data_IF_320007340203
#
_entry.id   IF_320007340203
#
_cell.length_a   1.000
_cell.length_b   1.000
_cell.length_c   1.000
_cell.angle_alpha   90.00
_cell.angle_beta   90.00
_cell.angle_gamma   90.00
#
_symmetry.space_group_name_H-M   'P 1'
#
loop_
_entity.id
_entity.type
_entity.pdbx_description
1 polymer ?
#
# COMPACT_ATOMS: atom_id res chain seq x y z
N UNK A 1 -15.81 -7.06 -6.09
CA UNK A 1 -16.71 -8.05 -6.04
C UNK A 1 -18.11 -8.13 -5.75
N UNK A 2 -19.11 -9.15 -5.94
CA UNK A 2 -20.40 -8.39 -5.68
C UNK A 2 -20.82 -9.56 -4.92
N UNK A 3 -21.87 -9.51 -4.14
CA UNK A 3 -21.91 -10.18 -2.50
C UNK A 3 -22.28 -11.80 -2.88
N UNK A 4 -22.77 -11.90 -4.17
CA UNK A 4 -22.70 -13.54 -4.31
C UNK A 4 -21.18 -13.97 -4.48
N UNK A 5 -20.35 -13.02 -4.83
CA UNK A 5 -18.78 -13.75 -4.94
C UNK A 5 -18.26 -14.07 -3.54
N UNK A 6 -18.71 -13.27 -2.67
CA UNK A 6 -18.45 -12.66 -1.59
C UNK A 6 -18.60 -14.53 -0.85
N UNK A 7 -20.02 -14.57 -0.51
CA UNK A 7 -20.70 -16.09 -0.23
C UNK A 7 -20.25 -17.15 -0.73
N UNK A 8 -19.34 -17.17 -1.85
CA UNK A 8 -18.71 -18.24 -2.83
C UNK A 8 -17.39 -18.03 -2.02
N UNK A 9 -17.02 -17.62 -1.70
CA UNK A 9 -14.93 -17.39 -0.96
C UNK A 9 -15.36 -18.03 0.45
N UNK A 10 -16.54 -17.49 1.39
CA UNK A 10 -16.94 -18.29 2.66
C UNK A 10 -17.36 -19.30 2.66
N UNK A 11 -17.53 -20.26 1.24
CA UNK A 11 -17.69 -21.33 0.68
C UNK A 11 -16.91 -22.18 0.35
N UNK A 12 -15.66 -21.45 -0.02
CA UNK A 12 -14.47 -22.14 -0.14
C UNK A 12 -13.97 -22.50 -1.93
N UNK A 13 -14.96 -21.19 -2.30
CA UNK A 13 -14.69 -21.74 -4.12
C UNK A 13 -13.31 -20.92 -4.35
N UNK A 14 -12.51 -22.30 -5.15
CA UNK A 14 -11.18 -21.80 -5.65
C UNK A 14 -11.26 -21.12 -6.61
N UNK A 15 -12.67 -21.25 -7.77
CA UNK A 15 -12.49 -20.06 -8.89
C UNK A 15 -12.83 -18.86 -8.66
N UNK A 16 -13.81 -18.43 -7.55
CA UNK A 16 -13.82 -17.44 -6.55
C UNK A 16 -12.31 -16.73 -6.19
N UNK A 17 -11.66 -17.56 -5.66
CA UNK A 17 -10.32 -17.01 -4.73
C UNK A 17 -9.33 -16.89 -5.90
N UNK A 18 -9.69 -16.97 -7.38
CA UNK A 18 -8.67 -17.22 -8.53
C UNK A 18 -9.49 -15.59 -8.79
N UNK A 19 -10.27 -15.41 -9.00
CA UNK A 19 -11.20 -13.73 -9.10
C UNK A 19 -10.32 -13.09 -8.67
N UNK A 20 -11.04 -13.01 -7.32
CA UNK A 20 -10.30 -12.31 -6.08
C UNK A 20 -8.60 -12.35 -6.54
N UNK A 21 -7.67 -12.89 -6.64
CA UNK A 21 -6.56 -12.97 -6.60
C UNK A 21 -5.81 -12.22 -7.97
N UNK A 22 -6.09 -12.16 -9.03
CA UNK A 22 -5.80 -11.69 -10.46
C UNK A 22 -6.69 -10.00 -10.26
N UNK A 23 -7.59 -9.99 -9.56
CA UNK A 23 -8.27 -8.82 -9.57
C UNK A 23 -7.46 -7.41 -8.38
N UNK A 24 -7.22 -8.53 -7.39
CA UNK A 24 -6.15 -7.76 -6.18
C UNK A 24 -5.31 -7.91 -5.74
N UNK A 25 -4.57 -8.56 -6.66
CA UNK A 25 -2.65 -9.01 -6.50
C UNK A 25 -1.93 -7.51 -6.71
N UNK A 26 -2.45 -6.72 -7.65
CA UNK A 26 -1.62 -6.02 -8.48
C UNK A 26 -1.50 -4.44 -6.68
N UNK A 27 -2.97 -4.48 -6.51
CA UNK A 27 -3.57 -3.25 -5.71
C UNK A 27 -2.84 -3.66 -4.76
N UNK A 28 -3.03 -4.95 -4.09
CA UNK A 28 -2.11 -5.42 -2.54
C UNK A 28 -0.68 -4.82 -2.62
N UNK A 29 0.19 -5.80 -3.92
CA UNK A 29 0.86 -5.48 -4.15
C UNK A 29 2.11 -3.81 -4.23
N UNK A 30 1.09 -3.17 -4.54
CA UNK A 30 1.67 -1.84 -4.26
C UNK A 30 1.56 -1.04 -3.35
N UNK A 31 0.13 -1.46 -2.60
CA UNK A 31 0.31 -1.20 -0.99
C UNK A 31 1.27 -1.22 -0.30
N UNK A 32 1.65 -2.68 -0.22
CA UNK A 32 2.49 -3.25 0.79
C UNK A 32 4.15 -2.38 0.35
N UNK A 33 4.34 -2.50 -1.10
CA UNK A 33 5.62 -2.25 -1.63
C UNK A 33 5.41 -0.70 -1.26
N UNK A 34 4.91 0.32 -1.37
CA UNK A 34 4.96 1.58 -1.01
C UNK A 34 5.37 1.86 0.66
N UNK A 35 5.02 0.81 1.41
CA UNK A 35 5.56 0.54 2.78
C UNK A 35 6.66 0.13 3.10
N UNK A 36 7.06 -1.00 2.56
CA UNK A 36 8.11 -1.69 2.49
C UNK A 36 9.77 -1.79 2.05
N UNK A 37 9.25 -0.97 0.67
CA UNK A 37 10.08 -0.78 -0.57
C UNK A 37 10.85 -2.10 -0.67
N UNK A 38 10.71 -3.25 -0.22
CA UNK A 38 11.61 -4.47 -0.78
C UNK A 38 10.40 -5.19 -1.84
N UNK A 39 11.00 -5.79 -2.83
CA UNK A 39 10.08 -6.59 -3.75
C UNK A 39 10.28 -8.06 -3.29
N UNK A 40 10.87 -8.97 -2.56
CA UNK A 40 10.52 -10.26 -2.04
C UNK A 40 9.99 -10.14 -1.39
N UNK A 41 10.31 -9.11 -0.27
CA UNK A 41 9.26 -9.22 0.97
C UNK A 41 8.14 -8.50 0.33
N UNK A 42 7.79 -7.91 0.11
CA UNK A 42 6.54 -7.44 -0.72
C UNK A 42 5.98 -8.84 -0.86
N UNK A 43 6.66 -9.93 -1.88
CA UNK A 43 5.55 -10.91 -2.31
C UNK A 43 4.98 -11.81 -1.22
N UNK A 44 5.86 -11.83 -0.04
CA UNK A 44 5.72 -12.83 1.11
C UNK A 44 4.78 -12.17 1.63
N UNK A 45 4.36 -10.71 1.51
CA UNK A 45 3.00 -9.99 2.34
C UNK A 45 1.95 -10.09 2.02
N UNK A 46 2.02 -9.98 0.29
CA UNK A 46 0.98 -9.98 -0.73
C UNK A 46 0.42 -12.08 -0.02
N UNK A 47 1.31 -13.02 -0.20
CA UNK A 47 0.45 -14.22 0.12
C UNK A 47 -0.12 -13.76 1.24
N UNK A 48 0.83 -13.55 2.29
CA UNK A 48 0.15 -13.52 3.70
C UNK A 48 -1.22 -12.70 3.98
N UNK A 49 -1.33 -11.84 2.98
CA UNK A 49 -2.56 -10.69 2.65
C UNK A 49 -3.88 -11.60 2.61
N UNK A 50 -3.39 -12.69 1.35
CA UNK A 50 -4.44 -13.49 0.54
C UNK A 50 -4.93 -14.21 1.77
N UNK A 51 -4.14 -14.81 2.05
CA UNK A 51 -4.43 -16.45 3.46
C UNK A 51 -5.38 -15.30 4.45
N UNK A 52 -5.05 -14.75 5.15
CA UNK A 52 -5.76 -13.58 6.06
C UNK A 52 -7.07 -13.26 5.51
N UNK A 53 -7.45 -12.86 4.41
CA UNK A 53 -8.23 -12.23 3.69
C UNK A 53 -9.42 -13.86 4.02
N UNK A 54 -8.60 -14.68 3.39
CA UNK A 54 -9.65 -16.37 3.79
C UNK A 54 -10.23 -16.63 4.52
N UNK A 55 -9.36 -16.51 5.86
CA UNK A 55 -9.03 -16.91 7.08
C UNK A 55 -10.22 -15.99 8.32
N UNK A 56 -10.15 -14.52 7.13
CA UNK A 56 -11.33 -13.67 7.92
C UNK A 56 -12.38 -13.49 7.19
N UNK A 57 -12.55 -14.00 6.12
CA UNK A 57 -14.44 -13.57 5.36
C UNK A 57 -15.19 -14.05 5.87
N UNK A 58 -14.95 -14.70 6.72
CA UNK A 58 -16.53 -14.62 7.51
C UNK A 58 -16.53 -13.63 8.78
N UNK A 59 -15.92 -12.90 9.16
CA UNK A 59 -15.82 -11.82 9.68
C UNK A 59 -16.50 -10.30 8.66
N UNK A 60 -16.36 -10.68 7.42
CA UNK A 60 -16.66 -9.89 6.36
C UNK A 60 -18.19 -9.28 6.95
N UNK A 61 -18.59 -8.03 7.37
CA UNK A 61 -20.01 -7.89 7.90
C UNK A 61 -20.91 -7.27 6.40
N UNK A 62 -20.21 -6.97 5.10
CA UNK A 62 -20.58 -5.98 4.22
C UNK A 62 -19.71 -4.66 4.59
N UNK A 63 -19.87 -3.73 3.18
CA UNK A 63 -19.85 -2.44 2.75
C UNK A 63 -18.92 -2.62 1.79
N UNK A 64 -17.25 -1.45 2.18
CA UNK A 64 -16.75 -1.88 0.78
C UNK A 64 -15.30 -2.75 1.39
N UNK A 65 -16.03 -3.70 0.16
CA UNK A 65 -15.17 -4.87 -0.03
C UNK A 65 -13.74 -4.23 -0.12
N UNK A 66 -13.26 -3.85 -1.36
CA UNK A 66 -11.69 -3.16 -1.65
C UNK A 66 -11.53 -2.72 -0.52
N UNK A 67 -12.25 -1.52 0.16
CA UNK A 67 -11.59 -1.14 1.41
C UNK A 67 -10.49 -2.27 2.68
N UNK A 68 -11.90 -2.91 2.31
CA UNK A 68 -11.89 -4.03 3.86
C UNK A 68 -10.18 -4.64 3.80
N UNK A 69 -10.28 -4.91 2.09
CA UNK A 69 -8.96 -6.17 1.93
C UNK A 69 -7.86 -5.75 1.71
N UNK A 70 -7.84 -4.38 1.39
CA UNK A 70 -6.49 -3.42 1.47
C UNK A 70 -6.56 -2.76 2.79
N UNK A 71 -7.28 -2.94 4.22
CA UNK A 71 -6.75 -2.68 4.96
C UNK A 71 -5.87 -4.04 5.86
N UNK A 72 -6.51 -5.04 5.38
CA UNK A 72 -5.98 -6.09 6.16
C UNK A 72 -4.35 -6.16 5.45
N UNK A 73 -4.23 -6.17 4.03
CA UNK A 73 -2.75 -5.46 3.55
C UNK A 73 -1.94 -4.86 4.58
N UNK A 74 -2.77 -3.87 4.75
CA UNK A 74 -1.51 -2.49 5.13
C UNK A 74 -1.29 -2.40 6.32
N UNK A 75 -2.50 -3.74 7.65
CA UNK A 75 -2.10 -4.21 8.67
C UNK A 75 -0.71 -5.13 8.36
N UNK A 76 -1.07 -5.77 7.77
CA UNK A 76 0.10 -6.82 7.97
C UNK A 76 1.27 -6.21 7.44
N UNK A 77 1.62 -5.51 6.73
CA UNK A 77 2.59 -4.21 5.93
C UNK A 77 3.41 -3.80 7.27
N UNK A 78 1.97 -3.03 8.19
CA UNK A 78 2.61 -2.09 9.53
C UNK A 78 3.67 -3.63 10.39
N UNK A 79 2.61 -4.31 10.75
CA UNK A 79 3.12 -5.23 12.16
C UNK A 79 4.42 -5.94 11.13
N UNK A 80 4.82 -6.49 10.06
CA UNK A 80 6.25 -6.37 9.54
C UNK A 80 7.36 -5.45 9.83
N UNK A 81 6.97 -3.86 9.93
CA UNK A 81 7.98 -3.21 9.98
C UNK A 81 8.12 -2.87 11.45
N UNK A 82 6.98 -2.92 12.67
CA UNK A 82 6.65 -2.83 13.66
C UNK A 82 8.05 -4.20 14.19
N UNK A 83 7.90 -5.04 13.58
CA UNK A 83 8.73 -6.44 13.86
C UNK A 83 10.13 -6.03 13.58
N UNK A 84 10.67 -5.64 12.29
CA UNK A 84 11.97 -5.31 11.89
C UNK A 84 12.37 -4.01 12.77
N UNK A 85 11.81 -2.87 13.08
CA UNK A 85 12.43 -1.81 13.64
C UNK A 85 12.94 -2.72 15.24
N UNK A 86 11.94 -3.42 16.03
CA UNK A 86 11.88 -3.67 17.16
C UNK A 86 13.61 -4.94 17.45
N UNK A 87 13.64 -5.52 15.83
CA UNK A 87 14.36 -6.27 15.76
C UNK A 87 16.03 -5.55 15.43
N UNK A 88 15.74 -4.53 14.29
CA UNK A 88 17.25 -3.24 14.46
C UNK A 88 17.03 -2.52 15.76
N UNK A 89 16.57 -2.26 17.15
CA UNK A 89 16.82 -1.71 17.82
C UNK A 89 17.45 -2.94 19.12
N UNK A 90 17.22 -4.14 18.55
CA UNK A 90 17.80 -5.16 19.48
C UNK A 90 19.09 -5.26 19.22
N UNK A 91 19.49 -5.29 17.63
CA UNK A 91 20.77 -5.22 16.68
C UNK A 91 21.70 -4.16 17.16
N UNK A 92 20.92 -2.92 17.17
CA UNK A 92 21.59 -1.35 18.19
C UNK A 92 22.67 -2.18 18.87
N UNK A 93 22.09 -3.03 19.62
CA UNK A 93 23.23 -3.20 20.87
C UNK A 93 24.10 -4.07 21.06
N UNK A 94 24.49 -4.56 19.26
CA UNK A 94 25.46 -5.29 18.70
C UNK A 94 26.42 -4.96 17.90
N UNK A 95 25.48 -4.24 16.91
CA UNK A 95 26.79 -3.63 16.23
C UNK A 95 26.31 -2.34 15.25
N UNK A 96 27.61 -1.08 15.58
CA UNK A 96 27.35 -0.35 14.57
C UNK A 96 27.74 -1.10 13.28
N UNK A 97 26.99 -0.73 12.15
CA UNK A 97 27.15 -1.08 10.30
C UNK A 97 27.01 -1.65 9.88
N UNK A 98 25.78 -0.59 8.42
CA UNK A 98 25.86 -1.23 7.45
C UNK A 98 23.87 -0.88 7.11
N UNK A 99 23.73 0.36 6.90
CA UNK A 99 22.39 0.24 5.48
C UNK A 99 23.31 -0.33 3.65
N UNK A 100 22.70 -0.91 2.80
CA UNK A 100 22.90 -1.44 1.83
C UNK A 100 21.47 -0.85 1.87
N UNK A 101 21.29 -0.11 0.88
CA UNK A 101 19.75 0.41 0.26
C UNK A 101 20.60 -0.63 -1.29
N UNK A 102 19.07 -1.68 -0.68
CA UNK A 102 19.05 -2.62 -2.26
C UNK A 102 18.57 -1.23 -3.26
N UNK A 103 19.13 -1.03 -4.11
CA UNK A 103 18.86 -0.34 -5.45
C UNK A 103 17.96 -1.32 -6.28
N UNK A 104 16.91 -1.24 -6.31
CA UNK A 104 15.76 -1.86 -7.11
C UNK A 104 16.15 -1.50 -8.44
N UNK A 105 16.54 -2.14 -9.21
CA UNK A 105 16.63 -2.16 -10.94
C UNK A 105 14.94 -1.49 -11.26
N UNK A 106 14.60 -0.78 -10.88
CA UNK A 106 13.51 0.09 -11.59
C UNK A 106 14.22 0.86 -12.30
N UNK A 107 14.06 0.44 -13.76
CA UNK A 107 14.21 1.21 -15.31
C UNK A 107 12.68 1.62 -15.66
N UNK A 108 11.71 1.36 -14.65
CA UNK A 108 10.09 1.65 -15.02
C UNK A 108 9.97 3.19 -14.48
N UNK A 109 9.64 3.99 -15.64
CA UNK A 109 10.04 5.51 -15.08
C UNK A 109 8.53 6.10 -14.21
N UNK A 110 7.99 5.44 -13.85
CA UNK A 110 6.82 5.13 -12.95
C UNK A 110 7.58 5.25 -11.63
N UNK A 111 7.75 4.49 -11.33
CA UNK A 111 8.95 4.07 -10.03
C UNK A 111 10.10 5.45 -9.42
N UNK A 112 10.54 5.71 -10.59
CA UNK A 112 11.57 7.22 -10.44
C UNK A 112 10.69 7.93 -9.86
N UNK A 113 9.60 8.00 -10.53
CA UNK A 113 8.51 9.60 -10.41
C UNK A 113 8.20 9.52 -9.06
N UNK A 114 7.19 8.13 -8.65
CA UNK A 114 7.29 8.12 -6.97
C UNK A 114 8.26 8.61 -6.32
N UNK A 115 9.61 8.07 -6.20
CA UNK A 115 10.46 8.30 -5.64
C UNK A 115 11.15 9.62 -5.18
N UNK A 116 11.15 10.47 -6.59
CA UNK A 116 11.19 12.26 -6.35
C UNK A 116 10.05 12.83 -6.00
N UNK A 117 8.73 12.22 -5.94
CA UNK A 117 7.78 12.91 -5.43
C UNK A 117 8.04 12.74 -3.75
N UNK A 118 8.45 11.05 -3.44
CA UNK A 118 8.27 10.95 -2.07
C UNK A 118 9.85 12.00 -1.28
N UNK A 119 10.77 11.89 -2.01
CA UNK A 119 11.83 13.10 -1.43
C UNK A 119 10.87 14.53 -1.11
N UNK A 120 9.93 14.75 -1.76
CA UNK A 120 9.47 16.06 -2.35
C UNK A 120 8.14 16.90 -1.06
N UNK A 121 7.89 15.19 -0.43
CA UNK A 121 6.53 15.30 0.17
C UNK A 121 6.71 14.58 1.61
N UNK A 122 5.75 15.09 2.85
CA UNK A 122 5.97 14.35 4.02
C UNK A 122 5.58 13.06 3.91
N UNK A 123 5.82 11.95 4.68
CA UNK A 123 5.50 10.75 4.32
C UNK A 123 3.80 10.25 4.42
N UNK A 124 3.33 10.96 5.17
CA UNK A 124 1.95 11.16 5.74
C UNK A 124 1.23 11.46 4.26
N UNK A 125 1.59 12.53 3.42
CA UNK A 125 1.28 12.96 2.34
C UNK A 125 1.54 12.01 1.24
N UNK A 126 2.55 11.75 0.62
CA UNK A 126 3.00 10.69 0.12
C UNK A 126 1.77 9.04 0.62
N UNK A 127 1.88 9.27 1.34
CA UNK A 127 0.49 7.96 1.83
C UNK A 127 -0.84 8.10 0.85
N UNK A 128 -1.40 9.29 0.98
CA UNK A 128 -2.40 9.93 0.87
C UNK A 128 -2.67 10.33 -0.96
N UNK A 129 -1.29 10.38 -1.67
CA UNK A 129 -1.17 10.34 -2.69
C UNK A 129 -1.10 9.12 -3.79
N UNK A 130 -0.98 8.27 -2.84
CA UNK A 130 -0.31 6.82 -3.17
C UNK A 130 -1.69 5.99 -2.89
N UNK A 131 -2.86 6.39 -1.99
CA UNK A 131 -4.03 6.13 -1.80
C UNK A 131 -4.87 6.30 -2.61
N UNK A 132 -5.04 7.36 -2.94
CA UNK A 132 -5.67 8.11 -4.39
C UNK A 132 -5.08 7.78 -5.70
N UNK A 133 -4.20 8.02 -6.09
CA UNK A 133 -3.73 7.61 -7.40
C UNK A 133 -3.32 6.25 -8.07
N UNK A 134 -3.06 5.72 -6.86
CA UNK A 134 -2.36 4.42 -7.08
C UNK A 134 -3.43 3.25 -6.95
N UNK A 135 -3.58 3.08 -5.81
CA UNK A 135 -4.96 2.33 -5.41
C UNK A 135 -6.11 2.66 -5.22
N UNK A 136 -6.58 4.15 -6.23
CA UNK A 136 -7.71 4.85 -6.74
C UNK A 136 -9.45 4.45 -5.38
N UNK A 137 -8.73 4.74 -4.01
CA UNK A 137 -9.46 5.32 -3.35
C UNK A 137 -10.31 6.60 -3.34
N UNK A 138 -11.16 6.45 -2.96
CA UNK A 138 -12.05 8.19 -2.70
C UNK A 138 -11.33 9.04 -1.46
N UNK A 139 -11.91 10.13 -1.61
CA UNK A 139 -11.02 10.79 -0.23
C UNK A 139 -11.94 10.87 1.15
N UNK A 140 -12.74 10.10 0.64
CA UNK A 140 -13.71 10.07 1.80
C UNK A 140 -12.97 8.49 2.37
N UNK A 141 -12.85 7.61 1.90
CA UNK A 141 -12.24 6.15 1.99
C UNK A 141 -10.86 6.33 2.31
N UNK A 142 -10.08 7.54 2.26
CA UNK A 142 -8.73 8.03 2.55
C UNK A 142 -9.04 8.71 4.41
N UNK A 143 -9.95 9.60 4.37
CA UNK A 143 -10.57 10.19 5.31
C UNK A 143 -10.74 8.99 6.76
N UNK A 144 -11.84 8.22 6.02
CA UNK A 144 -11.69 7.37 7.16
C UNK A 144 -10.47 6.00 7.74
N UNK A 145 -9.65 5.77 6.64
CA UNK A 145 -8.34 5.05 6.65
C UNK A 145 -7.61 6.26 8.20
N UNK A 146 -7.47 7.35 7.40
CA UNK A 146 -6.47 8.07 8.32
C UNK A 146 -6.90 8.62 9.90
N UNK A 147 -8.58 8.36 10.21
CA UNK A 147 -9.31 9.17 11.16
C UNK A 147 -9.21 10.84 11.44
N UNK A 148 -9.40 10.93 9.80
CA UNK A 148 -9.39 12.52 9.83
C UNK A 148 -10.73 12.94 9.36
N UNK A 149 -11.00 14.51 8.97
CA UNK A 149 -11.99 14.69 7.78
C UNK A 149 -11.27 14.62 6.71
N UNK A 150 -12.77 14.53 5.82
CA UNK A 150 -12.09 14.59 4.05
C UNK A 150 -11.70 15.87 3.79
N UNK A 151 -12.07 17.36 4.47
CA UNK A 151 -11.64 18.42 3.94
C UNK A 151 -9.94 18.61 4.08
N UNK A 152 -9.69 18.02 4.94
CA UNK A 152 -7.83 17.71 6.15
C UNK A 152 -7.23 16.81 4.39
N UNK A 153 -7.55 15.53 4.40
CA UNK A 153 -7.64 15.02 3.15
C UNK A 153 -7.26 15.84 2.01
N UNK A 154 -8.13 16.44 1.73
CA UNK A 154 -8.02 17.11 0.29
C UNK A 154 -7.72 18.02 0.08
N UNK A 155 -7.38 19.06 1.50
CA UNK A 155 -6.56 20.32 1.35
C UNK A 155 -5.20 19.70 1.61
N UNK A 156 -4.34 18.30 2.45
CA UNK A 156 -3.50 17.94 1.94
C UNK A 156 -2.80 17.43 0.73
N UNK A 157 -4.12 16.84 -0.06
CA UNK A 157 -3.57 16.12 -1.45
C UNK A 157 -3.11 17.59 -2.29
N UNK A 158 -4.00 18.81 -2.11
CA UNK A 158 -4.02 19.85 -3.37
C UNK A 158 -3.01 20.19 -3.16
N UNK A 159 -2.38 20.67 -1.60
CA UNK A 159 -1.19 21.28 -1.61
C UNK A 159 0.41 20.72 -1.94
N UNK A 160 -0.25 19.19 -1.62
CA UNK A 160 1.25 18.26 -2.19
C UNK A 160 1.09 18.34 -3.66
N UNK A 161 0.08 18.35 -4.57
CA UNK A 161 -0.16 18.21 -5.37
C UNK A 161 0.62 19.70 -6.33
N UNK A 162 0.13 20.84 -5.69
CA UNK A 162 0.98 22.16 -6.49
C UNK A 162 2.17 22.27 -6.13
N UNK A 163 2.79 21.93 -5.09
CA UNK A 163 4.31 21.70 -5.09
C UNK A 163 5.29 20.56 -5.98
N UNK A 164 4.17 19.29 -6.27
CA UNK A 164 5.11 18.16 -7.15
C UNK A 164 4.55 18.73 -8.51
N UNK A 165 3.73 19.57 -9.22
CA UNK A 165 4.24 19.93 -9.87
C UNK A 165 4.57 21.42 -10.57
N UNK A 166 5.30 21.82 -9.11
CA UNK A 166 6.24 23.32 -9.32
C UNK A 166 7.24 22.84 -9.51
N UNK A 167 7.85 21.56 -8.57
CA UNK A 167 9.76 21.38 -8.13
C UNK A 167 9.91 19.79 -9.29
N UNK A 168 8.73 18.74 -9.87
CA UNK A 168 8.77 17.94 -11.40
C UNK A 168 9.27 18.40 -12.36
N UNK A 169 10.21 18.23 -13.04
CA UNK A 169 10.40 18.13 -14.19
C UNK A 169 9.97 16.78 -14.73
N UNK A 170 9.13 17.23 -15.67
CA UNK A 170 8.24 16.08 -16.00
C UNK A 170 8.46 15.77 -17.45
N UNK A 171 9.46 16.65 -18.18
CA UNK A 171 9.91 15.84 -19.88
C UNK A 171 11.62 15.01 -19.10
N UNK A 172 11.92 14.93 -17.77
CA UNK A 172 12.92 13.74 -17.61
C UNK A 172 12.27 12.48 -17.27
N UNK A 173 11.16 12.22 -17.45
CA UNK A 173 10.66 10.79 -17.27
C UNK A 173 10.04 10.67 -19.29
N UNK A 174 9.93 11.54 -19.75
CA UNK A 174 9.16 11.06 -20.99
C UNK A 174 10.57 10.73 -22.32
N UNK A 175 11.89 11.13 -22.17
CA UNK A 175 13.06 10.51 -22.88
C UNK A 175 13.64 9.13 -22.88
#
# INVERSE_FOLDING_TARGET
MKQKDIELLKQGSEETFEKLYYKYHKLIFSIIYHKVFDFHVTEELVQDTFIKIIESIDQYNGGNFKYWILTIGRNIANMYLRKELKNKEKMKHYSENIYEEDTIDSNDVASKLLEDIRKLVDHEVYEIIIMHLVQGLKFKEIAEIKNETTSAILGKYHRAMKLIRGKIDYEKYWK
#
